data_IF_272557304672
#
_entry.id   IF_272557304672
#
_cell.length_a   1.000
_cell.length_b   1.000
_cell.length_c   1.000
_cell.angle_alpha   90.00
_cell.angle_beta   90.00
_cell.angle_gamma   90.00
#
_symmetry.space_group_name_H-M   'P 1'
#
loop_
_entity.id
_entity.type
_entity.pdbx_description
1 polymer ?
#
# COMPACT_ATOMS: atom_id res chain seq x y z
N UNK A 1 -2.61 5.07 1.23
CA UNK A 1 -2.81 4.57 2.44
C UNK A 1 -2.27 4.66 3.51
N UNK A 2 -0.50 4.15 3.10
CA UNK A 2 0.35 4.00 4.32
C UNK A 2 0.47 5.65 4.70
N UNK A 3 0.31 6.98 4.21
CA UNK A 3 0.08 8.00 4.82
C UNK A 3 -0.87 8.34 5.99
N UNK A 4 -1.73 7.91 5.50
CA UNK A 4 -2.90 7.87 6.59
C UNK A 4 -2.74 7.21 7.46
N UNK A 5 -2.05 5.69 7.66
CA UNK A 5 -1.44 4.79 9.12
C UNK A 5 -0.70 5.60 9.83
N UNK A 6 0.07 6.52 9.13
CA UNK A 6 1.39 7.38 10.08
C UNK A 6 0.98 8.84 10.65
N UNK A 7 -0.27 9.51 9.81
CA UNK A 7 -1.07 10.26 10.14
C UNK A 7 -2.36 10.71 11.38
N UNK A 8 -2.94 9.36 11.49
CA UNK A 8 -4.56 9.05 11.98
C UNK A 8 -4.48 7.97 12.47
N UNK A 9 -5.40 7.97 13.98
CA UNK A 9 -5.72 6.73 14.29
C UNK A 9 -7.33 6.62 14.68
N UNK A 10 -7.86 7.07 13.14
CA UNK A 10 -9.25 7.28 12.79
C UNK A 10 -10.02 5.83 12.39
N UNK A 11 -9.15 5.13 11.91
CA UNK A 11 -9.18 3.70 11.01
C UNK A 11 -9.09 2.67 12.18
N UNK A 12 -10.46 1.41 12.02
CA UNK A 12 -9.92 0.70 12.77
C UNK A 12 -9.09 -0.73 11.56
N UNK A 13 -9.06 -0.47 10.34
CA UNK A 13 -8.20 -1.34 9.63
C UNK A 13 -7.89 -0.27 7.99
N UNK A 14 -7.28 -0.53 7.32
CA UNK A 14 -6.58 -0.05 6.60
C UNK A 14 -6.53 -1.15 5.25
N UNK A 15 -6.72 -0.99 3.98
CA UNK A 15 -6.40 -1.66 2.78
C UNK A 15 -5.37 -1.14 1.82
N UNK A 16 -4.40 -0.87 1.48
CA UNK A 16 -3.33 -0.65 0.81
C UNK A 16 -2.79 -0.90 -0.60
N UNK A 17 -3.51 -1.25 -1.78
CA UNK A 17 -3.70 -1.53 -2.97
C UNK A 17 -2.33 -1.10 -3.84
N UNK A 18 -1.08 -1.53 -3.97
CA UNK A 18 -0.44 -0.85 -4.80
C UNK A 18 -0.14 0.70 -4.48
N UNK A 19 0.23 0.48 -3.25
CA UNK A 19 0.06 1.33 -2.27
C UNK A 19 1.68 2.67 -2.50
N UNK A 20 1.94 3.68 -2.57
CA UNK A 20 3.19 4.53 -2.26
C UNK A 20 3.53 3.93 -0.93
N UNK A 21 4.96 3.73 -0.11
CA UNK A 21 5.52 3.78 0.89
C UNK A 21 6.91 4.79 1.11
N UNK A 22 7.38 4.71 0.23
CA UNK A 22 8.68 5.58 -0.09
C UNK A 22 8.52 6.26 -1.20
N UNK A 23 8.35 7.64 -1.04
CA UNK A 23 8.86 8.34 -2.23
C UNK A 23 9.90 8.41 -2.99
N UNK A 24 11.13 8.54 -2.41
CA UNK A 24 12.25 8.40 -3.07
C UNK A 24 12.76 7.29 -3.59
N UNK A 25 12.48 5.89 -2.91
CA UNK A 25 13.11 4.69 -3.55
C UNK A 25 12.05 4.36 -4.93
N UNK A 26 10.44 5.00 -4.49
CA UNK A 26 9.55 4.89 -5.43
C UNK A 26 9.92 5.44 -7.24
N UNK A 27 10.50 6.93 -6.65
CA UNK A 27 10.73 7.54 -8.09
C UNK A 27 11.94 7.11 -8.65
N UNK A 28 12.85 5.98 -8.04
CA UNK A 28 13.77 5.53 -9.13
C UNK A 28 13.54 4.58 -9.53
N UNK A 29 12.16 3.48 -9.28
CA UNK A 29 11.76 2.09 -9.30
C UNK A 29 10.70 2.16 -10.31
N UNK A 30 9.97 3.33 -10.32
CA UNK A 30 8.83 3.78 -11.14
C UNK A 30 9.05 3.66 -12.77
N UNK A 31 8.32 2.89 -13.54
CA UNK A 31 8.34 3.42 -14.76
C UNK A 31 7.54 5.03 -15.31
N UNK A 32 6.61 5.43 -14.34
CA UNK A 32 5.79 6.22 -14.53
C UNK A 32 6.10 7.73 -14.00
N UNK A 33 7.55 8.81 -14.79
CA UNK A 33 8.24 9.47 -13.66
C UNK A 33 7.39 10.92 -14.06
N UNK A 34 6.10 10.92 -14.73
CA UNK A 34 5.49 12.22 -14.67
C UNK A 34 4.62 12.53 -13.86
N UNK A 35 3.92 11.52 -12.68
CA UNK A 35 2.98 12.02 -11.38
C UNK A 35 4.44 12.93 -10.68
N UNK A 36 5.42 11.96 -10.04
CA UNK A 36 6.05 12.51 -9.22
C UNK A 36 6.88 13.68 -9.41
N UNK A 37 7.34 13.90 -10.82
CA UNK A 37 8.07 15.06 -11.08
C UNK A 37 7.29 16.19 -10.76
N UNK A 38 6.03 16.09 -11.67
CA UNK A 38 5.01 17.14 -11.85
C UNK A 38 4.08 17.32 -10.38
N UNK A 39 4.50 16.30 -9.21
CA UNK A 39 3.56 16.47 -8.18
C UNK A 39 4.07 17.14 -7.33
N UNK A 40 4.79 16.31 -7.20
CA UNK A 40 6.27 16.44 -5.76
C UNK A 40 7.49 17.35 -6.15
N UNK A 41 7.08 18.12 -7.48
CA UNK A 41 7.65 19.47 -7.90
C UNK A 41 9.47 19.42 -8.73
N UNK A 42 9.63 18.36 -9.03
CA UNK A 42 10.99 18.25 -9.21
C UNK A 42 11.21 16.70 -9.17
N UNK A 43 12.75 16.64 -9.57
CA UNK A 43 13.33 15.54 -9.16
C UNK A 43 13.85 15.44 -8.18
N UNK A 44 14.08 14.08 -7.25
CA UNK A 44 14.56 13.94 -5.53
C UNK A 44 16.03 14.24 -5.05
N UNK A 45 16.86 14.23 -6.20
CA UNK A 45 18.28 14.69 -6.35
C UNK A 45 18.37 16.18 -6.63
N UNK A 46 17.71 17.08 -6.56
CA UNK A 46 17.20 18.59 -6.44
C UNK A 46 16.94 18.62 -5.35
N UNK A 47 17.18 19.68 -4.33
CA UNK A 47 17.45 19.93 -2.89
C UNK A 47 15.77 20.42 -3.04
N UNK A 48 15.53 21.27 -3.33
CA UNK A 48 14.52 22.14 -3.54
C UNK A 48 12.93 20.86 -3.62
N UNK A 49 13.31 19.92 -4.39
CA UNK A 49 12.12 19.38 -4.79
C UNK A 49 12.37 18.08 -3.62
N UNK A 50 13.26 17.68 -3.56
CA UNK A 50 14.11 16.15 -2.40
C UNK A 50 13.04 17.05 -1.21
N UNK A 51 13.20 18.05 -0.84
CA UNK A 51 12.40 18.57 0.58
C UNK A 51 11.06 18.11 0.49
N UNK A 52 10.40 18.11 -0.47
CA UNK A 52 8.93 17.84 -1.02
C UNK A 52 8.78 16.24 -0.90
N UNK A 53 9.43 15.85 -1.32
CA UNK A 53 9.44 14.09 -1.57
C UNK A 53 9.61 13.82 0.26
N UNK A 54 10.67 13.95 0.50
CA UNK A 54 10.64 13.94 2.09
C UNK A 54 9.78 14.09 2.87
N UNK A 55 8.94 15.33 2.68
CA UNK A 55 8.13 15.74 3.48
C UNK A 55 6.51 15.19 3.72
N UNK A 56 6.59 14.61 2.34
CA UNK A 56 5.12 13.86 2.54
C UNK A 56 5.72 12.32 1.94
N UNK A 57 7.10 11.71 2.56
CA UNK A 57 7.22 10.45 2.97
C UNK A 57 6.46 9.77 3.69
N UNK A 58 5.87 8.48 3.45
CA UNK A 58 5.29 8.28 4.74
C UNK A 58 5.86 7.24 5.29
N UNK A 59 6.99 6.93 4.93
CA UNK A 59 7.86 6.29 5.58
C UNK A 59 8.55 7.22 6.54
N UNK A 60 8.88 8.22 6.50
CA UNK A 60 8.81 9.20 7.77
C UNK A 60 8.22 8.95 8.78
N UNK A 61 7.10 8.60 8.82
CA UNK A 61 5.89 8.61 10.06
C UNK A 61 6.03 6.54 10.41
N UNK A 62 7.03 6.07 9.70
CA UNK A 62 6.85 4.49 10.29
C UNK A 62 6.63 4.73 12.29
N UNK A 63 7.27 5.23 12.69
CA UNK A 63 7.13 5.11 14.31
C UNK A 63 5.94 5.25 14.59
N UNK A 64 5.03 5.96 13.62
CA UNK A 64 3.54 6.77 14.20
C UNK A 64 2.09 4.95 13.30
N UNK A 65 2.70 4.78 12.79
CA UNK A 65 2.02 3.28 12.14
C UNK A 65 1.16 2.58 13.60
N UNK A 66 -0.17 2.77 13.45
CA UNK A 66 -0.88 1.53 14.56
C UNK A 66 -2.00 1.01 14.09
N UNK A 67 -2.15 1.55 12.60
CA UNK A 67 -3.85 0.60 12.21
C UNK A 67 -3.10 -0.51 11.20
N UNK A 68 -4.30 -1.75 11.65
CA UNK A 68 -4.21 -3.13 10.93
C UNK A 68 -4.15 -2.89 9.10
N UNK A 69 -3.38 -3.12 8.69
CA UNK A 69 -3.44 -3.32 7.36
C UNK A 69 -3.23 -5.24 6.43
N UNK A 70 -3.99 -4.58 5.42
CA UNK A 70 -3.73 -5.57 3.83
C UNK A 70 -3.27 -4.46 3.04
N UNK A 71 -1.91 -5.34 2.42
CA UNK A 71 -1.47 -5.05 1.90
C UNK A 71 -1.57 -5.72 0.06
N UNK A 72 -2.06 -5.16 -1.03
CA UNK A 72 -1.66 -6.23 -1.49
C UNK A 72 -1.15 -5.48 -2.96
N UNK A 73 -0.46 -6.29 -3.90
CA UNK A 73 0.14 -6.11 -5.08
C UNK A 73 0.71 -7.39 -5.67
N UNK A 74 0.89 -6.53 -7.00
CA UNK A 74 1.17 -7.15 -8.84
C UNK A 74 2.41 -7.06 -8.76
N UNK A 75 3.21 -8.95 -8.95
CA UNK A 75 4.67 -8.79 -9.09
C UNK A 75 5.20 -7.84 -10.41
N UNK A 76 4.32 -7.73 -11.42
CA UNK A 76 4.14 -7.21 -12.46
C UNK A 76 3.90 -5.54 -12.97
N UNK A 77 3.96 -4.94 -11.15
CA UNK A 77 3.71 -3.51 -11.07
C UNK A 77 4.92 -3.11 -11.03
N UNK A 78 5.19 -2.35 -12.00
CA UNK A 78 6.15 -1.07 -12.26
C UNK A 78 6.34 0.28 -11.87
N UNK A 79 4.78 0.52 -11.88
CA UNK A 79 4.79 1.93 -11.56
C UNK A 79 5.28 2.17 -9.99
N UNK A 80 4.64 0.79 -9.53
CA UNK A 80 4.71 1.05 -8.06
C UNK A 80 5.42 -0.47 -7.59
N UNK A 81 6.72 -0.46 -7.56
CA UNK A 81 7.46 -1.51 -7.60
C UNK A 81 6.97 -2.59 -6.11
N UNK A 82 7.37 -4.17 -6.33
CA UNK A 82 6.59 -5.04 -4.85
C UNK A 82 6.87 -4.40 -3.64
N UNK A 83 8.16 -3.67 -3.27
CA UNK A 83 8.95 -3.27 -2.66
C UNK A 83 8.16 -2.22 -1.60
N UNK A 84 7.23 -1.53 -2.38
CA UNK A 84 6.67 -0.41 -1.81
C UNK A 84 5.37 -0.98 -0.75
N UNK A 85 4.90 -2.17 -1.43
CA UNK A 85 4.01 -2.73 -0.28
C UNK A 85 4.28 -4.05 0.61
N UNK A 86 5.94 -4.68 0.60
CA UNK A 86 6.45 -5.42 1.37
C UNK A 86 7.11 -4.72 2.38
N UNK A 87 7.94 -3.20 2.34
CA UNK A 87 8.24 -2.65 3.64
C UNK A 87 7.53 -1.97 4.19
N UNK A 88 6.24 -1.39 4.08
CA UNK A 88 5.36 -1.78 4.71
C UNK A 88 4.85 -2.97 5.81
N UNK A 89 4.30 -3.77 4.89
CA UNK A 89 4.11 -4.87 5.54
C UNK A 89 4.74 -5.39 7.00
N UNK A 90 6.06 -5.12 6.45
CA UNK A 90 7.16 -5.99 7.49
C UNK A 90 7.33 -5.07 8.70
N UNK A 91 7.16 -3.63 8.48
CA UNK A 91 6.82 -2.72 9.27
C UNK A 91 5.89 -3.31 10.24
N UNK A 92 5.11 -3.36 9.94
CA UNK A 92 3.66 -3.40 10.85
C UNK A 92 4.07 -4.90 11.78
N UNK A 93 4.55 -5.41 10.62
CA UNK A 93 4.89 -7.14 11.52
C UNK A 93 5.91 -6.82 12.28
N UNK A 94 6.57 -6.02 12.01
CA UNK A 94 8.18 -5.82 13.31
C UNK A 94 7.45 -5.47 14.65
N UNK A 95 6.32 -3.99 14.36
CA UNK A 95 5.56 -3.90 15.68
C UNK A 95 4.79 -4.23 16.14
N UNK A 96 4.06 -5.49 16.10
CA UNK A 96 3.06 -6.36 16.20
C UNK A 96 1.92 -6.19 15.61
N UNK A 97 1.76 -5.25 14.74
CA UNK A 97 0.23 -4.99 14.09
C UNK A 97 0.25 -5.89 13.24
N UNK A 98 -1.31 -5.85 12.96
CA UNK A 98 -2.02 -7.42 12.15
C UNK A 98 -1.57 -6.53 10.77
N UNK A 99 -1.01 -7.35 10.13
CA UNK A 99 -0.94 -7.25 8.62
C UNK A 99 -1.00 -8.55 7.75
N UNK A 100 -1.23 -8.26 6.91
CA UNK A 100 -1.83 -9.29 5.79
C UNK A 100 -0.96 -8.68 4.24
N UNK A 101 -0.34 -10.01 3.82
CA UNK A 101 -0.02 -9.12 2.25
C UNK A 101 -0.77 -10.48 0.89
N UNK A 102 -1.23 -9.84 0.02
CA UNK A 102 -1.92 -10.24 -0.69
C UNK A 102 -1.02 -10.30 -1.62
N UNK A 103 -0.39 -11.26 -2.94
CA UNK A 103 0.47 -11.07 -3.49
C UNK A 103 0.08 -11.89 -4.62
N UNK A 104 -0.27 -11.27 -6.05
CA UNK A 104 -0.41 -11.76 -7.39
C UNK A 104 0.70 -11.83 -8.06
N UNK A 105 1.70 -12.72 -8.32
CA UNK A 105 2.78 -12.93 -9.41
C UNK A 105 2.46 -12.90 -10.77
N UNK A 106 1.18 -12.21 -11.46
CA UNK A 106 0.83 -12.83 -12.48
C UNK A 106 0.20 -11.10 -12.83
N UNK A 107 -0.06 -10.03 -11.89
CA UNK A 107 -0.80 -8.93 -12.06
C UNK A 107 0.26 -7.68 -12.34
N UNK A 108 -0.28 -6.89 -12.99
CA UNK A 108 0.50 -5.38 -12.85
C UNK A 108 -0.01 -4.41 -12.03
N UNK A 109 -0.06 -3.41 -11.77
CA UNK A 109 -0.79 -1.82 -11.34
C UNK A 109 -2.06 -2.13 -11.14
N UNK A 110 -2.91 -3.08 -11.63
CA UNK A 110 -4.30 -3.65 -11.84
C UNK A 110 -4.09 -4.42 -11.47
N UNK A 111 -5.69 -5.14 -10.55
CA UNK A 111 -6.33 -7.03 -10.73
C UNK A 111 -7.14 -7.32 -11.62
N UNK A 112 -6.67 -7.25 -12.70
CA UNK A 112 -7.18 -7.88 -14.36
C UNK A 112 -7.85 -8.84 -14.18
N UNK A 113 -7.12 -10.21 -14.32
CA UNK A 113 -7.21 -11.26 -14.62
C UNK A 113 -9.11 -11.53 -13.35
N UNK A 114 -9.57 -12.48 -13.87
CA UNK A 114 -11.20 -12.38 -13.18
C UNK A 114 -11.06 -13.53 -12.25
N UNK A 115 -10.60 -14.46 -12.11
CA UNK A 115 -10.33 -15.35 -10.56
C UNK A 115 -9.36 -14.16 -9.84
N UNK A 116 -8.16 -13.29 -9.99
CA UNK A 116 -7.67 -12.77 -8.97
C UNK A 116 -8.40 -11.51 -8.68
N UNK A 117 -9.29 -10.45 -9.56
CA UNK A 117 -10.29 -9.66 -9.16
C UNK A 117 -11.24 -10.44 -7.93
N UNK A 118 -11.83 -11.53 -8.25
CA UNK A 118 -12.51 -12.39 -7.57
C UNK A 118 -12.03 -12.03 -5.89
N UNK A 119 -10.69 -12.70 -5.76
CA UNK A 119 -9.89 -13.00 -4.80
C UNK A 119 -9.56 -11.67 -4.24
N UNK A 120 -9.05 -10.29 -4.68
CA UNK A 120 -9.02 -9.34 -4.17
C UNK A 120 -10.09 -8.61 -3.60
N UNK A 121 -11.55 -8.94 -4.24
CA UNK A 121 -12.89 -8.36 -3.71
C UNK A 121 -13.08 -9.28 -2.49
N UNK A 122 -12.74 -10.29 -2.38
CA UNK A 122 -13.13 -11.28 -1.47
C UNK A 122 -12.10 -11.10 -0.22
N UNK A 123 -11.51 -11.21 -0.26
CA UNK A 123 -9.76 -10.48 0.91
C UNK A 123 -9.89 -9.25 1.66
N UNK A 124 -10.47 -8.50 0.33
CA UNK A 124 -10.95 -7.21 0.85
C UNK A 124 -11.95 -7.05 1.93
N UNK A 125 -13.20 -7.47 1.35
CA UNK A 125 -14.14 -7.75 2.47
C UNK A 125 -14.30 -8.75 3.13
N UNK A 126 -13.30 -9.35 3.70
CA UNK A 126 -13.00 -10.24 4.82
C UNK A 126 -12.04 -9.41 5.82
N UNK A 127 -11.28 -8.81 5.43
CA UNK A 127 -10.55 -7.67 5.50
C UNK A 127 -10.90 -7.11 6.80
N UNK A 128 -11.98 -6.05 6.26
CA UNK A 128 -12.51 -5.22 6.28
C UNK A 128 -13.51 -5.54 7.34
N UNK A 129 -14.40 -6.82 7.10
CA UNK A 129 -15.25 -7.87 7.98
C UNK A 129 -14.81 -7.84 9.18
N UNK A 130 -13.09 -8.09 9.11
CA UNK A 130 -13.00 -8.65 11.02
C UNK A 130 -12.32 -7.40 11.83
N UNK A 131 -12.55 -6.04 11.33
CA UNK A 131 -11.88 -5.25 12.60
C UNK A 131 -13.38 -4.30 12.22
N UNK A 132 -14.34 -3.92 11.48
CA UNK A 132 -15.37 -3.45 11.72
C UNK A 132 -16.58 -3.64 12.45
N UNK A 133 -16.25 -5.32 12.90
CA UNK A 133 -17.30 -6.42 13.39
C UNK A 133 -18.92 -6.03 12.65
N UNK A 134 -18.27 -6.18 11.28
CA UNK A 134 -19.66 -6.41 10.10
C UNK A 134 -19.62 -7.55 10.14
N UNK A 135 -21.22 -8.64 9.55
CA UNK A 135 -21.01 -9.38 8.54
C UNK A 135 -20.94 -9.35 7.26
N UNK A 136 -20.43 -10.28 6.67
CA UNK A 136 -20.28 -10.13 4.96
C UNK A 136 -21.35 -10.52 4.61
N UNK A 137 -21.77 -9.95 3.58
CA UNK A 137 -23.05 -9.44 2.94
C UNK A 137 -23.37 -11.36 2.05
N UNK A 138 -22.29 -11.97 1.71
CA UNK A 138 -22.38 -13.65 1.28
C UNK A 138 -21.42 -14.03 1.89
N UNK A 139 -21.44 -15.95 2.14
CA UNK A 139 -20.41 -16.94 2.23
C UNK A 139 -19.41 -16.35 0.87
N UNK A 140 -18.12 -16.06 1.63
CA UNK A 140 -16.51 -15.87 0.86
C UNK A 140 -16.11 -17.30 0.56
N UNK A 141 -16.13 -17.92 -0.71
CA UNK A 141 -15.80 -19.32 -0.62
C UNK A 141 -14.25 -19.98 -0.05
N UNK A 142 -14.57 -20.72 0.61
CA UNK A 142 -13.29 -21.35 1.35
C UNK A 142 -12.08 -21.20 0.63
N UNK A 143 -10.85 -20.82 1.03
CA UNK A 143 -9.63 -20.15 0.37
C UNK A 143 -9.05 -21.49 -0.37
#
# INVERSE_FOLDING_TARGET
>A
MNWINGNTKRFRALVAHDGQFNTISGYYSTDELWFPEHDLGGVPFVERSREVYERWNPERLAGEFSTPTLFIHGEKDYRLTTEQSVAPWTLLRRKGIPAKLMYFADEDHWTNKPGNSVRWCSEVLRWISSFAETQLPYELGAE
#
